data_IF_185930528333
#
_entry.id   IF_185930528333
#
_cell.length_a   1.000
_cell.length_b   1.000
_cell.length_c   1.000
_cell.angle_alpha   90.00
_cell.angle_beta   90.00
_cell.angle_gamma   90.00
#
_symmetry.space_group_name_H-M   'P 1'
#
loop_
_entity.id
_entity.type
_entity.pdbx_description
1 polymer ?
#
# COMPACT_ATOMS: atom_id res chain seq x y z
N UNK A 1 -25.74 -12.52 -3.98
CA UNK A 1 -24.74 -13.02 -4.05
C UNK A 1 -23.45 -12.18 -3.98
N UNK A 2 -22.50 -12.18 -2.92
CA UNK A 2 -21.67 -10.88 -3.88
C UNK A 2 -20.14 -11.67 -3.21
N UNK A 3 -19.62 -11.64 -4.21
CA UNK A 3 -17.96 -11.73 -4.72
C UNK A 3 -16.91 -10.73 -4.49
N UNK A 4 -15.72 -11.26 -3.95
CA UNK A 4 -14.93 -10.14 -3.00
C UNK A 4 -13.68 -11.09 -4.42
N UNK A 5 -12.83 -9.92 -4.66
CA UNK A 5 -11.89 -10.80 -5.71
C UNK A 5 -10.63 -9.30 -5.94
N UNK A 6 -9.62 -9.97 -5.44
CA UNK A 6 -7.91 -9.13 -5.15
C UNK A 6 -7.63 -9.70 -6.72
N UNK A 7 -7.36 -8.28 -7.34
CA UNK A 7 -6.54 -7.87 -8.83
C UNK A 7 -5.44 -8.24 -8.29
N UNK A 8 -4.30 -8.62 -9.33
CA UNK A 8 -3.04 -9.22 -9.19
C UNK A 8 -2.05 -7.98 -8.87
N UNK A 9 -1.26 -8.35 -7.44
CA UNK A 9 -0.56 -7.51 -7.65
C UNK A 9 0.57 -6.52 -8.45
N UNK A 10 0.60 -5.56 -8.86
CA UNK A 10 1.79 -4.94 -9.68
C UNK A 10 2.96 -3.98 -9.34
N UNK A 11 3.88 -4.39 -9.36
CA UNK A 11 5.01 -3.14 -8.94
C UNK A 11 4.75 -1.90 -9.76
N UNK A 12 5.01 -1.25 -7.82
CA UNK A 12 5.27 0.50 -8.52
C UNK A 12 6.31 1.19 -8.59
N UNK A 13 6.89 1.38 -9.61
CA UNK A 13 8.25 2.10 -9.40
C UNK A 13 8.18 3.54 -9.30
N UNK A 14 8.94 4.29 -8.16
CA UNK A 14 8.95 5.56 -7.78
C UNK A 14 10.29 5.91 -7.66
N UNK A 15 11.14 7.51 -7.47
CA UNK A 15 11.83 7.63 -7.94
C UNK A 15 12.86 7.86 -6.05
N UNK A 16 11.61 8.20 -5.60
CA UNK A 16 12.02 8.75 -4.13
C UNK A 16 10.36 8.87 -3.15
N UNK A 17 10.09 9.48 -1.97
CA UNK A 17 9.06 9.38 -1.28
C UNK A 17 8.18 10.33 -1.40
N UNK A 18 8.01 11.46 -2.49
CA UNK A 18 7.33 12.16 -2.82
C UNK A 18 6.72 11.61 -4.37
N UNK A 19 7.49 10.80 -5.37
CA UNK A 19 7.10 10.12 -6.08
C UNK A 19 5.97 8.98 -5.58
N UNK A 20 6.57 8.40 -4.82
CA UNK A 20 5.89 7.27 -4.28
C UNK A 20 4.27 7.86 -3.94
N UNK A 21 4.31 9.22 -2.80
CA UNK A 21 3.17 9.40 -2.27
C UNK A 21 1.88 10.12 -3.61
N UNK A 22 2.62 10.41 -4.57
CA UNK A 22 1.79 10.81 -5.75
C UNK A 22 1.17 10.17 -6.85
N UNK A 23 1.90 8.75 -6.78
CA UNK A 23 1.63 7.61 -7.14
C UNK A 23 0.32 6.76 -6.67
N UNK A 24 0.48 6.99 -5.27
CA UNK A 24 -1.01 6.25 -4.90
C UNK A 24 -2.33 7.04 -4.62
N UNK A 25 -3.16 6.19 -4.74
CA UNK A 25 -4.45 6.71 -5.27
C UNK A 25 -5.17 6.00 -3.51
N UNK A 26 -5.36 7.13 -2.91
CA UNK A 26 -5.90 7.10 -1.87
C UNK A 26 -8.05 5.92 -2.23
N UNK A 27 -8.34 5.63 -1.39
CA UNK A 27 -9.85 4.20 -1.11
C UNK A 27 -9.69 3.81 -2.82
N UNK A 28 -8.55 3.67 -3.52
CA UNK A 28 -8.38 2.83 -4.94
C UNK A 28 -7.43 1.33 -4.75
N UNK A 29 -6.32 1.84 -4.16
CA UNK A 29 -5.08 0.96 -4.24
C UNK A 29 -4.86 0.09 -3.07
N UNK A 30 -4.50 -0.92 -2.71
CA UNK A 30 -4.29 -1.86 -2.12
C UNK A 30 -2.63 -1.54 -1.58
N UNK A 31 -2.04 -1.61 -1.05
CA UNK A 31 -0.61 -1.50 -1.25
C UNK A 31 0.77 -2.65 -0.15
N UNK A 32 0.95 -2.82 -0.88
CA UNK A 32 2.10 -3.93 0.25
C UNK A 32 3.63 -3.40 -0.44
N UNK A 33 4.06 -3.27 1.14
CA UNK A 33 5.68 -3.14 0.97
C UNK A 33 6.40 -4.10 1.19
N UNK A 34 7.43 -4.67 1.00
CA UNK A 34 8.44 -6.00 0.92
C UNK A 34 10.13 -5.30 1.30
N UNK A 35 10.54 -5.91 2.24
CA UNK A 35 11.81 -5.38 2.55
C UNK A 35 12.25 -6.64 3.23
N UNK A 36 13.35 -6.90 2.09
CA UNK A 36 14.23 -7.93 2.82
C UNK A 36 13.01 -9.27 3.03
N UNK A 37 13.13 -9.57 4.22
CA UNK A 37 12.33 -10.79 4.92
C UNK A 37 11.06 -10.53 5.36
N UNK A 38 10.89 -9.07 5.74
CA UNK A 38 9.14 -8.47 5.73
C UNK A 38 8.83 -7.65 5.03
N UNK A 39 7.36 -7.70 5.66
CA UNK A 39 6.23 -7.70 4.24
C UNK A 39 4.90 -7.20 4.83
N UNK A 40 4.68 -6.52 4.62
CA UNK A 40 3.11 -5.76 5.40
C UNK A 40 2.25 -5.29 4.22
N UNK A 41 1.04 -5.62 4.05
CA UNK A 41 0.05 -5.46 3.51
C UNK A 41 -1.15 -4.50 4.18
N UNK A 42 -2.17 -3.53 3.11
CA UNK A 42 -2.76 -2.80 3.45
C UNK A 42 -4.08 -2.98 2.71
N UNK A 43 -5.21 -3.17 2.88
CA UNK A 43 -5.91 -3.60 2.18
C UNK A 43 -6.67 -1.83 1.86
N UNK A 44 -7.18 -1.33 0.36
CA UNK A 44 -7.92 -0.40 0.39
C UNK A 44 -8.85 0.38 1.07
N UNK A 45 -9.53 -0.54 1.69
CA UNK A 45 -10.58 -0.17 2.60
C UNK A 45 -9.91 0.77 3.94
N UNK A 46 -8.10 0.45 4.27
CA UNK A 46 -8.00 1.59 5.23
C UNK A 46 -7.36 2.32 4.81
N UNK A 47 -7.74 3.09 3.78
CA UNK A 47 -7.82 4.36 3.52
C UNK A 47 -9.18 5.03 4.11
N UNK A 48 -10.02 4.61 4.69
CA UNK A 48 -10.76 4.79 5.38
C UNK A 48 -10.79 5.64 6.50
N UNK A 49 -10.23 5.44 7.17
CA UNK A 49 -9.34 5.50 8.52
C UNK A 49 -7.62 6.62 8.38
N UNK A 50 -6.76 5.94 7.33
CA UNK A 50 -6.04 6.25 6.70
C UNK A 50 -5.82 7.45 5.51
N UNK A 51 -6.24 8.23 5.36
CA UNK A 51 -6.60 8.80 4.00
C UNK A 51 -5.44 9.86 3.71
N UNK A 52 -4.39 9.86 4.18
CA UNK A 52 -3.23 10.62 4.23
C UNK A 52 -2.09 9.42 3.40
N UNK A 53 -1.58 9.77 2.02
CA UNK A 53 -1.03 8.49 1.94
C UNK A 53 0.61 8.67 2.84
N UNK A 54 0.93 9.83 3.12
CA UNK A 54 2.53 9.58 4.37
C UNK A 54 1.61 8.95 5.78
N UNK A 55 0.88 9.42 5.98
CA UNK A 55 0.35 8.28 7.08
C UNK A 55 0.47 6.90 6.76
N UNK A 56 -0.39 6.54 5.52
CA UNK A 56 -1.01 5.31 5.64
C UNK A 56 0.68 4.78 5.24
N UNK A 57 1.70 5.10 4.21
CA UNK A 57 3.26 4.42 4.47
C UNK A 57 3.57 4.03 5.78
N UNK A 58 3.59 5.70 6.48
CA UNK A 58 4.04 5.26 8.23
C UNK A 58 3.62 3.90 9.10
N UNK A 59 2.16 3.68 8.54
CA UNK A 59 1.50 2.78 9.55
C UNK A 59 2.16 1.76 8.71
N UNK A 60 1.97 1.27 7.84
CA UNK A 60 2.28 0.02 7.02
C UNK A 60 3.83 -0.25 7.51
N UNK A 61 4.46 0.71 7.28
CA UNK A 61 5.95 0.11 8.04
C UNK A 61 5.87 -0.04 9.44
N UNK A 62 5.17 0.52 10.30
CA UNK A 62 5.09 -0.34 11.63
C UNK A 62 4.95 -1.72 11.79
N UNK A 63 3.60 -1.49 10.94
CA UNK A 63 3.14 -2.80 10.69
C UNK A 63 3.93 -4.28 10.18
N UNK A 64 5.19 -3.32 9.22
CA UNK A 64 5.98 -4.46 8.80
C UNK A 64 7.22 -4.52 9.50
N UNK A 65 7.37 -4.06 10.52
CA UNK A 65 8.29 -4.17 12.14
C UNK A 65 9.42 -3.07 11.88
N UNK A 66 9.10 -2.13 10.98
CA UNK A 66 10.50 -1.35 10.32
C UNK A 66 9.61 0.25 11.00
N UNK A 67 10.83 0.85 11.12
CA UNK A 67 10.41 2.59 11.10
C UNK A 67 9.46 2.99 10.63
N UNK A 68 8.81 4.25 11.35
CA UNK A 68 7.43 4.78 10.64
C UNK A 68 7.90 5.54 9.42
N UNK A 69 9.31 6.09 9.29
CA UNK A 69 9.72 6.99 8.50
C UNK A 69 10.73 6.01 7.23
N UNK A 70 10.76 4.85 7.62
CA UNK A 70 11.64 3.63 6.71
C UNK A 70 11.62 3.36 5.12
N UNK A 71 9.94 4.13 4.91
CA UNK A 71 9.87 4.23 2.97
C UNK A 71 10.64 5.23 2.80
N UNK A 72 10.93 6.67 4.06
CA UNK A 72 11.48 7.62 3.33
C UNK A 72 12.93 7.36 3.10
N UNK A 73 13.62 6.74 4.05
CA UNK A 73 14.51 6.45 4.05
C UNK A 73 15.47 5.34 3.15
N UNK A 74 14.69 4.55 2.98
CA UNK A 74 15.07 3.25 1.77
C UNK A 74 14.07 2.79 0.87
N UNK A 75 14.68 2.84 -0.35
CA UNK A 75 13.75 2.25 -1.61
C UNK A 75 13.22 0.85 -1.49
N UNK A 76 12.01 0.80 -1.21
CA UNK A 76 11.67 -0.35 -0.98
C UNK A 76 10.42 -1.04 -2.07
N UNK A 77 10.09 -1.94 -1.87
CA UNK A 77 9.65 -2.65 -2.86
C UNK A 77 8.54 -2.62 -2.95
N UNK A 78 7.57 -1.81 -3.68
CA UNK A 78 6.23 -1.75 -3.43
C UNK A 78 5.28 -1.97 -4.55
N UNK A 79 4.37 -2.66 -3.83
CA UNK A 79 3.45 -3.23 -4.90
C UNK A 79 1.65 -2.52 -5.00
N UNK A 80 0.86 -2.52 -6.18
CA UNK A 80 -0.09 -2.12 -5.70
C UNK A 80 -1.32 -2.84 -6.16
N UNK A 81 -2.84 -3.31 -5.99
CA UNK A 81 -3.58 -4.31 -6.10
C UNK A 81 -4.70 -2.95 -5.51
N UNK A 82 -5.98 -3.89 -6.41
CA UNK A 82 -7.29 -3.73 -6.39
C UNK A 82 -8.12 -4.54 -5.98
N UNK A 83 -8.98 -4.25 -5.52
CA UNK A 83 -10.28 -5.24 -5.12
C UNK A 83 -11.36 -4.73 -5.84
N UNK A 84 -12.01 -5.86 -6.26
CA UNK A 84 -12.97 -5.95 -7.42
C UNK A 84 -14.19 -6.82 -6.79
N UNK A 85 -15.55 -6.19 -6.49
CA UNK A 85 -16.62 -6.64 -5.46
C UNK A 85 -17.54 -6.73 -6.97
N UNK A 86 -18.58 -7.77 -7.24
CA UNK A 86 -19.56 -8.14 -7.50
C UNK A 86 -20.88 -8.75 -6.71
N UNK A 87 -21.88 -8.14 -7.31
CA UNK A 87 -22.98 -8.16 -6.68
C UNK A 87 -24.10 -8.72 -7.46
N UNK A 88 -24.90 -9.74 -7.05
CA UNK A 88 -25.76 -10.97 -7.60
C UNK A 88 -27.26 -10.31 -6.79
#
# INVERSE_FOLDING_TARGET
VEVSRLTRPLPLEYRDADDLLSKLRPHVDGVILRDDFRRATFLPQVWEKIPDPSEFLDNLCCKMGASRNHWQNKHLDVFVYQVEEFHE
#
